data_IF_721784391132
#
_entry.id   IF_721784391132
#
_cell.length_a   1.000
_cell.length_b   1.000
_cell.length_c   1.000
_cell.angle_alpha   90.00
_cell.angle_beta   90.00
_cell.angle_gamma   90.00
#
_symmetry.space_group_name_H-M   'P 1'
#
loop_
_entity.id
_entity.type
_entity.pdbx_description
1 polymer ?
#
# COMPACT_ATOMS: atom_id res chain seq x y z
N UNK A 1 -59.68 35.36 -6.00
CA UNK A 1 -58.35 36.17 -5.58
C UNK A 1 -57.19 35.22 -6.60
N UNK A 2 -56.66 35.23 -7.60
CA UNK A 2 -55.49 35.38 -7.76
C UNK A 2 -54.72 35.12 -6.09
N UNK A 3 -53.42 34.47 -6.80
CA UNK A 3 -51.75 34.70 -6.44
C UNK A 3 -50.94 33.16 -6.65
N UNK A 4 -50.21 34.02 -7.49
CA UNK A 4 -48.80 33.30 -7.87
C UNK A 4 -48.00 31.54 -8.23
N UNK A 5 -47.69 31.79 -9.37
CA UNK A 5 -46.09 31.69 -9.93
C UNK A 5 -45.21 31.10 -8.77
N UNK A 6 -44.94 30.16 -9.34
CA UNK A 6 -42.99 29.90 -8.86
C UNK A 6 -42.45 28.72 -9.69
N UNK A 7 -42.10 29.06 -10.73
CA UNK A 7 -41.33 28.33 -11.59
C UNK A 7 -40.03 28.07 -10.73
N UNK A 8 -39.51 27.00 -10.44
CA UNK A 8 -38.26 26.89 -9.85
C UNK A 8 -37.65 25.48 -10.60
N UNK A 9 -37.08 25.84 -12.01
CA UNK A 9 -35.78 25.02 -12.26
C UNK A 9 -35.01 25.39 -11.08
N UNK A 10 -34.15 23.96 -10.70
CA UNK A 10 -33.43 23.95 -9.76
C UNK A 10 -32.82 22.83 -9.67
N UNK A 11 -31.83 22.20 -10.55
CA UNK A 11 -30.55 21.44 -10.37
C UNK A 11 -31.08 19.95 -9.94
N UNK A 12 -31.60 18.98 -10.88
CA UNK A 12 -30.95 17.80 -11.25
C UNK A 12 -29.23 17.88 -11.15
N UNK A 13 -29.13 18.08 -9.65
CA UNK A 13 -27.35 17.82 -9.13
C UNK A 13 -27.65 16.17 -9.37
N UNK A 14 -27.13 15.76 -10.89
CA UNK A 14 -26.42 14.22 -10.87
C UNK A 14 -25.10 15.05 -10.24
N UNK A 15 -25.50 14.40 -8.98
CA UNK A 15 -23.86 14.18 -8.17
C UNK A 15 -23.45 13.15 -8.98
N UNK A 16 -22.44 13.79 -10.00
CA UNK A 16 -21.35 13.00 -10.40
C UNK A 16 -20.27 12.89 -9.30
N UNK A 17 -20.99 11.68 -8.32
CA UNK A 17 -19.59 10.89 -8.04
C UNK A 17 -19.19 10.14 -9.13
N UNK A 18 -17.83 11.31 -9.44
CA UNK A 18 -16.60 10.77 -10.09
C UNK A 18 -16.53 9.84 -8.65
N UNK A 19 -17.03 8.31 -9.24
CA UNK A 19 -16.07 7.12 -8.51
C UNK A 19 -14.98 7.15 -9.28
N UNK A 20 -13.85 7.34 -8.73
CA UNK A 20 -12.82 7.52 -9.16
C UNK A 20 -12.78 5.92 -9.21
N UNK A 21 -13.01 4.85 -10.30
CA UNK A 21 -12.75 3.75 -10.14
C UNK A 21 -10.76 3.50 -9.95
N UNK A 22 -10.64 3.11 -8.77
CA UNK A 22 -9.25 3.13 -8.20
C UNK A 22 -8.89 1.72 -8.95
N UNK A 23 -8.17 2.12 -9.79
CA UNK A 23 -7.92 1.50 -10.87
C UNK A 23 -6.35 0.59 -10.24
N UNK A 24 -6.90 -0.65 -10.28
CA UNK A 24 -5.55 -1.55 -9.26
C UNK A 24 -4.30 -1.86 -9.70
N UNK A 25 -3.37 -0.60 -9.71
CA UNK A 25 -2.00 0.08 -10.71
C UNK A 25 -1.13 -1.02 -9.83
N UNK A 26 -1.24 -1.79 -9.14
CA UNK A 26 -0.42 -2.22 -7.69
C UNK A 26 -1.35 -3.85 -6.97
N UNK A 27 -0.72 -5.31 -7.54
CA UNK A 27 -1.32 -5.98 -6.93
C UNK A 27 0.14 -6.69 -6.18
N UNK A 28 -0.48 -6.92 -4.66
CA UNK A 28 -0.04 -7.22 -3.45
C UNK A 28 -0.11 -8.47 -3.04
N UNK A 29 1.01 -9.49 -2.81
CA UNK A 29 1.04 -10.90 -2.59
C UNK A 29 1.66 -10.66 -1.35
N UNK A 30 1.04 -11.44 0.24
CA UNK A 30 1.37 -10.95 0.87
C UNK A 30 1.42 -12.40 1.75
N UNK A 31 2.69 -12.83 2.54
CA UNK A 31 2.89 -14.23 2.72
C UNK A 31 3.38 -13.96 4.59
N UNK A 32 3.37 -14.64 5.24
CA UNK A 32 4.78 -15.00 6.37
C UNK A 32 5.79 -16.26 6.75
N UNK A 33 6.47 -16.32 7.25
CA UNK A 33 7.17 -17.33 7.93
C UNK A 33 8.00 -17.05 9.02
N UNK A 34 8.24 -18.30 9.59
CA UNK A 34 7.92 -19.55 9.54
C UNK A 34 6.26 -19.35 9.77
N UNK A 35 5.32 -20.67 9.66
CA UNK A 35 3.97 -20.86 9.71
C UNK A 35 3.74 -21.09 11.01
N UNK A 36 4.76 -21.47 12.11
CA UNK A 36 4.55 -21.23 13.43
C UNK A 36 5.60 -20.77 13.89
N UNK A 37 5.46 -19.93 15.41
CA UNK A 37 6.03 -19.41 16.07
C UNK A 37 5.86 -19.16 17.46
N UNK A 38 6.35 -19.59 18.31
CA UNK A 38 6.25 -19.37 19.72
C UNK A 38 6.95 -17.68 20.30
N UNK A 39 6.58 -17.05 21.50
CA UNK A 39 6.57 -16.14 22.04
C UNK A 39 8.31 -16.06 21.76
N UNK A 40 8.69 -14.99 21.47
CA UNK A 40 10.84 -14.20 21.67
C UNK A 40 11.19 -14.85 20.24
N UNK A 41 10.57 -15.76 19.07
CA UNK A 41 10.85 -15.78 17.91
C UNK A 41 10.97 -15.12 16.77
N UNK A 42 11.72 -15.23 16.26
CA UNK A 42 11.36 -14.17 14.62
C UNK A 42 11.04 -14.49 13.49
N UNK A 43 10.24 -13.82 12.77
CA UNK A 43 9.88 -14.42 11.53
C UNK A 43 9.77 -13.01 10.72
N UNK A 44 9.35 -13.22 9.20
CA UNK A 44 9.72 -12.49 8.45
C UNK A 44 8.10 -12.44 7.86
N UNK A 45 7.67 -11.16 7.30
CA UNK A 45 6.59 -10.83 5.92
C UNK A 45 7.34 -10.82 4.85
N UNK A 46 6.72 -11.49 3.90
CA UNK A 46 7.28 -11.23 2.70
C UNK A 46 6.34 -10.80 2.17
N UNK A 47 6.42 -9.42 1.16
CA UNK A 47 6.02 -8.87 0.38
C UNK A 47 6.14 -8.95 -1.02
N UNK A 48 5.42 -9.77 -2.03
CA UNK A 48 5.59 -9.61 -3.25
C UNK A 48 4.69 -8.17 -4.04
N UNK A 49 5.42 -7.61 -4.90
CA UNK A 49 4.43 -6.64 -5.39
C UNK A 49 5.00 -6.70 -7.40
N UNK A 50 3.39 -6.33 -7.88
CA UNK A 50 3.76 -6.87 -9.24
C UNK A 50 2.80 -5.54 -9.53
N UNK A 51 3.35 -4.55 -10.89
CA UNK A 51 2.73 -3.82 -11.47
C UNK A 51 2.09 -3.98 -12.51
N UNK A 52 0.74 -3.36 -13.17
CA UNK A 52 0.42 -3.32 -14.52
C UNK A 52 1.51 -2.60 -15.33
N UNK A 53 1.30 -3.45 -16.76
CA UNK A 53 2.20 -3.01 -17.51
C UNK A 53 2.57 -1.33 -18.22
N UNK A 54 3.30 -1.11 -18.19
CA UNK A 54 4.16 0.64 -18.20
C UNK A 54 3.61 1.25 -17.12
N UNK A 55 3.50 0.62 -15.97
CA UNK A 55 3.24 1.71 -14.85
C UNK A 55 4.70 1.27 -14.14
N UNK A 56 5.16 2.60 -13.30
CA UNK A 56 6.28 2.23 -12.76
C UNK A 56 5.90 2.92 -10.95
N UNK A 57 7.01 2.65 -10.09
CA UNK A 57 6.59 3.74 -8.97
C UNK A 57 7.64 4.53 -8.70
N UNK A 58 7.35 5.73 -9.10
CA UNK A 58 8.58 7.19 -8.13
C UNK A 58 9.15 6.92 -7.19
N UNK A 59 10.60 6.43 -6.89
CA UNK A 59 10.81 6.57 -5.48
C UNK A 59 10.40 8.39 -4.90
N UNK A 60 10.32 9.21 -5.51
CA UNK A 60 10.10 10.30 -4.86
C UNK A 60 8.31 10.71 -4.81
N UNK A 61 7.35 11.18 -3.82
CA UNK A 61 8.16 11.70 -2.72
C UNK A 61 8.19 10.54 -1.68
N UNK A 62 7.66 9.50 -1.31
CA UNK A 62 8.07 8.46 -0.93
C UNK A 62 7.28 7.11 -1.10
N UNK A 63 7.88 6.22 -1.45
CA UNK A 63 7.43 4.48 -0.91
C UNK A 63 7.04 4.35 0.53
N UNK A 64 5.86 3.88 0.78
CA UNK A 64 5.82 3.85 2.38
C UNK A 64 4.93 2.38 2.42
N UNK A 65 5.74 1.07 3.44
CA UNK A 65 4.67 0.20 3.93
C UNK A 65 4.51 0.37 5.56
N UNK A 66 3.31 0.33 5.51
CA UNK A 66 2.65 0.77 7.09
C UNK A 66 1.79 -0.49 7.42
N UNK A 67 2.25 -0.65 8.83
CA UNK A 67 1.66 -1.97 9.60
C UNK A 67 0.45 -1.63 10.39
N UNK A 68 -0.74 -1.48 10.47
CA UNK A 68 -1.82 -1.36 12.32
C UNK A 68 -0.97 -2.19 13.17
N UNK A 69 -0.64 -1.54 14.60
CA UNK A 69 -0.24 -2.10 15.78
C UNK A 69 -1.15 -3.74 15.97
N UNK A 70 -0.06 -4.43 15.70
CA UNK A 70 -0.24 -5.83 16.59
C UNK A 70 0.29 -6.18 17.67
N UNK A 71 -0.63 -6.41 19.17
CA UNK A 71 -0.17 -6.69 20.27
C UNK A 71 0.56 -7.87 20.59
N UNK A 72 1.03 -8.75 19.95
CA UNK A 72 1.68 -9.90 19.63
C UNK A 72 3.11 -9.81 19.13
N UNK A 73 2.96 -9.18 18.06
CA UNK A 73 4.12 -8.73 17.49
C UNK A 73 5.27 -7.29 17.66
N UNK A 74 6.35 -7.56 17.55
CA UNK A 74 7.08 -6.56 17.55
C UNK A 74 8.07 -5.90 15.71
N UNK A 75 7.03 -5.09 15.34
CA UNK A 75 7.74 -4.86 14.02
C UNK A 75 9.11 -3.56 14.11
N UNK A 76 9.86 -3.65 13.52
CA UNK A 76 10.93 -2.32 14.03
C UNK A 76 10.23 -1.55 13.41
N UNK A 77 10.46 -0.20 13.55
CA UNK A 77 9.92 1.25 13.12
C UNK A 77 10.46 1.50 12.22
N UNK A 78 11.70 1.18 12.24
CA UNK A 78 12.67 1.64 10.71
C UNK A 78 12.26 1.05 9.57
N UNK A 79 11.48 0.86 8.89
CA UNK A 79 11.08 -0.28 8.26
C UNK A 79 9.75 0.67 7.28
N UNK A 80 10.32 1.54 6.89
CA UNK A 80 8.85 2.27 6.40
C UNK A 80 8.80 2.82 5.02
N UNK A 81 10.45 3.56 4.63
CA UNK A 81 10.64 3.51 3.64
C UNK A 81 11.55 2.94 2.40
N UNK A 82 11.62 2.86 1.09
CA UNK A 82 12.29 2.36 0.34
C UNK A 82 13.76 2.41 0.53
N UNK A 83 14.52 2.95 1.47
CA UNK A 83 16.37 2.69 1.65
C UNK A 83 15.73 1.74 2.89
N UNK A 84 15.17 2.03 3.83
CA UNK A 84 15.32 0.60 4.81
C UNK A 84 14.48 -0.49 4.60
N UNK A 85 14.79 -0.62 3.15
CA UNK A 85 13.14 -1.81 2.96
C UNK A 85 14.69 -2.27 1.87
N UNK A 86 16.19 -1.48 1.57
CA UNK A 86 17.03 -2.45 0.71
C UNK A 86 16.10 -2.42 -0.67
N UNK A 87 15.04 -1.72 -0.84
CA UNK A 87 15.20 -1.36 -2.50
C UNK A 87 15.41 -0.50 -3.22
N UNK A 88 16.07 -1.24 -4.93
CA UNK A 88 17.33 -0.61 -5.25
C UNK A 88 16.31 0.23 -6.27
N UNK A 89 17.06 1.50 -6.84
CA UNK A 89 16.44 2.44 -7.87
C UNK A 89 16.98 2.49 -9.04
N UNK A 90 16.54 2.07 -10.21
CA UNK A 90 16.77 1.66 -11.49
C UNK A 90 16.54 3.76 -12.01
N UNK A 91 17.56 3.36 -13.41
CA UNK A 91 17.79 5.02 -13.67
C UNK A 91 16.76 4.23 -15.44
N UNK A 92 16.18 4.99 -15.95
CA UNK A 92 15.52 4.39 -16.91
C UNK A 92 15.22 5.53 -18.09
N UNK A 93 15.73 6.50 -19.11
CA UNK A 93 15.57 7.28 -19.57
C UNK A 93 15.48 8.49 -18.85
N UNK A 94 15.98 8.49 -18.05
CA UNK A 94 17.03 9.69 -17.06
C UNK A 94 15.55 9.53 -15.84
N UNK A 95 14.56 8.52 -15.65
CA UNK A 95 13.80 8.69 -14.84
C UNK A 95 13.98 7.71 -13.53
N UNK A 96 14.15 7.74 -12.42
CA UNK A 96 14.25 6.82 -11.56
C UNK A 96 13.05 6.29 -11.03
N UNK A 97 13.04 5.11 -11.15
CA UNK A 97 12.02 4.11 -10.60
C UNK A 97 12.56 3.12 -9.60
N UNK A 98 11.19 2.26 -9.01
CA UNK A 98 12.00 0.92 -7.57
C UNK A 98 11.70 0.15 -8.36
N UNK A 99 12.78 -0.74 -7.90
CA UNK A 99 13.01 -2.09 -8.77
C UNK A 99 12.24 -3.36 -7.34
N UNK A 100 11.02 -3.61 -8.22
CA UNK A 100 9.96 -4.08 -7.54
C UNK A 100 10.16 -5.63 -7.53
N UNK A 101 11.33 -6.44 -8.72
CA UNK A 101 10.89 -7.48 -9.01
C UNK A 101 11.31 -8.41 -7.86
N UNK A 102 12.20 -8.24 -6.77
CA UNK A 102 12.70 -8.89 -5.44
C UNK A 102 11.03 -8.70 -4.78
N UNK A 103 11.59 -9.79 -3.71
CA UNK A 103 10.39 -10.18 -2.74
C UNK A 103 10.98 -8.89 -1.64
N UNK A 104 9.97 -7.72 -1.16
CA UNK A 104 10.65 -7.03 0.33
C UNK A 104 10.31 -8.08 1.69
N UNK A 105 11.11 -8.33 2.24
CA UNK A 105 11.29 -9.05 3.88
C UNK A 105 11.14 -8.09 5.20
N UNK A 106 10.30 -7.99 5.62
CA UNK A 106 10.37 -7.29 6.93
C UNK A 106 9.94 -8.29 8.28
N UNK A 107 11.33 -8.22 9.14
CA UNK A 107 10.98 -8.87 9.89
C UNK A 107 10.48 -8.59 10.76
N UNK A 108 9.71 -9.56 12.22
CA UNK A 108 9.23 -9.05 13.57
C UNK A 108 10.01 -10.14 14.61
N UNK A 109 9.56 -9.90 15.18
CA UNK A 109 9.37 -10.80 16.75
C UNK A 109 8.26 -11.08 17.35
N UNK A 110 7.97 -12.18 17.77
CA UNK A 110 6.68 -12.72 18.35
C UNK A 110 7.39 -12.42 19.90
N UNK A 111 6.17 -11.60 19.93
CA UNK A 111 6.36 -11.05 22.20
C UNK A 111 5.96 -12.54 22.79
N UNK A 112 7.32 -12.05 23.07
CA UNK A 112 7.12 -13.44 24.88
C UNK A 112 6.13 -13.85 25.59
N UNK A 113 4.90 -12.52 25.47
CA UNK A 113 3.71 -13.17 26.25
C UNK A 113 2.92 -13.15 25.40
N UNK A 114 2.84 -13.22 24.23
CA UNK A 114 2.20 -13.24 22.99
C UNK A 114 0.96 -14.18 23.40
N UNK A 115 -0.65 -14.21 23.00
CA UNK A 115 -1.31 -14.96 22.90
C UNK A 115 -1.61 -16.23 22.29
N UNK A 116 -1.63 -17.39 22.77
CA UNK A 116 -1.92 -18.06 21.70
C UNK A 116 -2.83 -18.52 20.54
N UNK A 117 -2.79 -18.93 19.41
CA UNK A 117 -3.89 -18.54 18.24
C UNK A 117 -3.39 -17.98 16.78
N UNK A 118 -4.00 -17.52 16.16
CA UNK A 118 -3.82 -17.13 14.74
C UNK A 118 -4.33 -15.62 14.81
N UNK A 119 -3.30 -14.64 14.45
CA UNK A 119 -3.38 -13.59 14.79
C UNK A 119 -3.65 -12.63 13.06
N UNK A 120 -4.05 -11.30 13.10
CA UNK A 120 -4.29 -10.97 12.00
C UNK A 120 -3.37 -9.62 11.83
N UNK A 121 -2.14 -9.67 10.63
CA UNK A 121 -1.85 -8.37 10.87
C UNK A 121 -2.14 -7.28 9.46
N UNK A 122 -2.30 -6.43 9.61
CA UNK A 122 -3.08 -5.33 8.64
C UNK A 122 -1.82 -4.66 8.06
N UNK A 123 -1.75 -3.91 7.01
CA UNK A 123 -0.82 -3.50 6.66
C UNK A 123 -1.65 -2.40 5.37
N UNK A 124 -0.63 -1.25 4.84
CA UNK A 124 -1.18 -0.62 3.99
C UNK A 124 0.38 -0.40 3.29
N UNK A 125 0.35 0.10 1.88
CA UNK A 125 1.45 0.34 0.65
C UNK A 125 1.31 1.77 0.60
N UNK A 126 1.73 2.96 0.25
CA UNK A 126 1.27 4.09 0.05
C UNK A 126 2.84 4.40 -1.00
N UNK A 127 2.39 4.64 -2.17
CA UNK A 127 3.28 5.01 -3.17
C UNK A 127 2.65 6.21 -4.32
N UNK A 128 3.64 6.33 -5.24
CA UNK A 128 3.04 7.49 -6.67
C UNK A 128 3.78 6.50 -7.76
N UNK A 129 2.09 5.67 -8.50
CA UNK A 129 2.50 5.28 -9.75
C UNK A 129 3.09 6.63 -10.79
N UNK A 130 3.28 6.09 -11.97
CA UNK A 130 3.50 7.00 -13.17
C UNK A 130 3.25 6.05 -14.16
N UNK A 131 3.08 6.53 -15.54
CA UNK A 131 2.43 5.38 -16.49
C UNK A 131 3.30 6.62 -17.80
N UNK A 132 4.39 5.52 -18.66
CA UNK A 132 4.80 6.52 -19.76
C UNK A 132 4.06 6.51 -20.92
N UNK A 133 2.83 5.66 -21.19
CA UNK A 133 1.36 6.03 -21.93
C UNK A 133 0.92 7.06 -21.95
N UNK A 134 0.26 7.25 -20.42
CA UNK A 134 -0.40 8.57 -20.17
C UNK A 134 -0.06 9.71 -20.17
N UNK A 135 1.36 9.38 -19.87
CA UNK A 135 2.27 10.54 -19.37
C UNK A 135 1.59 11.55 -18.30
N UNK A 136 1.67 10.63 -16.66
CA UNK A 136 1.61 11.16 -15.66
C UNK A 136 1.93 10.45 -14.89
#
# INVERSE_FOLDING_TARGET
>A
MRKHIFLCILIFGISLFAFAEEEDLLRIEASSGPKRLSGGQKGKIVLKLTLEEGIFISPEPSFIIEFSPCEELIIPKSLSTESDLEIDILEENGEDHLDLREAIEIPFTVRLMAKKGKHLLEGKIKYFACSKEEGW
#
